data_IF_382651639693
#
_entry.id   IF_382651639693
#
_cell.length_a   1.000
_cell.length_b   1.000
_cell.length_c   1.000
_cell.angle_alpha   90.00
_cell.angle_beta   90.00
_cell.angle_gamma   90.00
#
_symmetry.space_group_name_H-M   'P 1'
#
loop_
_entity.id
_entity.type
_entity.pdbx_description
1 polymer ?
#
# COMPACT_ATOMS: atom_id res chain seq x y z
N UNK A 1 3.01 0.39 -32.40
CA UNK A 1 2.13 0.59 -32.71
C UNK A 1 0.70 0.92 -32.43
N UNK A 2 -0.02 1.84 -32.51
CA UNK A 2 -1.26 2.19 -31.30
C UNK A 2 -2.12 1.25 -31.85
N UNK A 3 -2.83 0.76 -31.41
CA UNK A 3 -4.51 -0.01 -31.51
C UNK A 3 -5.57 1.45 -32.18
N UNK A 4 -6.55 0.70 -33.83
CA UNK A 4 -6.52 1.36 -34.49
C UNK A 4 -8.24 2.22 -33.39
N UNK A 5 -8.75 1.48 -32.54
CA UNK A 5 -9.22 2.63 -31.41
C UNK A 5 -8.74 3.11 -30.01
N UNK A 6 -7.73 3.28 -30.56
CA UNK A 6 -6.88 4.42 -29.39
C UNK A 6 -7.38 6.08 -29.69
N UNK A 7 -8.06 6.56 -29.22
CA UNK A 7 -8.45 7.83 -28.86
C UNK A 7 -7.86 8.37 -27.85
N UNK A 8 -6.98 9.49 -28.30
CA UNK A 8 -5.95 10.61 -27.47
C UNK A 8 -7.02 11.13 -27.02
N UNK A 9 -7.18 11.57 -25.74
CA UNK A 9 -7.57 12.35 -25.04
C UNK A 9 -9.64 11.85 -24.57
N UNK A 10 -9.95 10.57 -24.71
CA UNK A 10 -11.14 10.14 -24.43
C UNK A 10 -10.77 10.39 -22.66
N UNK A 11 -12.37 10.59 -22.71
CA UNK A 11 -12.85 10.92 -21.47
C UNK A 11 -12.82 10.09 -20.73
N UNK A 12 -12.25 9.52 -19.41
CA UNK A 12 -12.82 8.27 -19.08
C UNK A 12 -14.12 8.20 -18.41
N UNK A 13 -14.28 7.21 -19.19
CA UNK A 13 -16.54 6.94 -19.57
C UNK A 13 -16.78 6.83 -17.78
N UNK A 14 -15.52 6.20 -17.07
CA UNK A 14 -15.89 6.10 -15.29
C UNK A 14 -15.39 6.97 -14.84
N UNK A 15 -16.55 8.14 -14.24
CA UNK A 15 -16.01 9.19 -13.11
C UNK A 15 -15.77 8.63 -11.95
N UNK A 16 -14.67 7.85 -11.46
CA UNK A 16 -14.75 7.89 -9.54
C UNK A 16 -14.56 8.84 -8.66
N UNK A 17 -15.65 8.71 -8.30
CA UNK A 17 -16.10 9.83 -7.23
C UNK A 17 -14.40 9.32 -6.06
N UNK A 18 -13.99 10.13 -5.29
CA UNK A 18 -12.75 9.98 -4.16
C UNK A 18 -13.99 10.11 -3.29
N UNK A 19 -14.76 8.90 -2.39
CA UNK A 19 -14.99 8.94 -1.42
C UNK A 19 -14.67 9.00 -0.44
N UNK A 20 -15.68 10.01 0.72
CA UNK A 20 -15.04 10.14 2.11
C UNK A 20 -14.69 8.67 2.92
N UNK A 21 -13.33 8.82 3.14
CA UNK A 21 -12.79 7.97 4.27
C UNK A 21 -13.82 7.05 5.11
N UNK A 22 -14.54 6.17 5.15
CA UNK A 22 -15.09 5.44 6.03
C UNK A 22 -14.23 5.18 7.43
N UNK A 23 -15.30 4.07 8.50
CA UNK A 23 -14.80 3.45 9.68
C UNK A 23 -14.44 2.52 9.01
N UNK A 24 -13.24 1.79 9.57
CA UNK A 24 -12.18 0.74 9.38
C UNK A 24 -13.32 -0.80 10.19
N UNK A 25 -13.56 -1.93 9.19
CA UNK A 25 -13.92 -2.95 10.06
C UNK A 25 -13.52 -3.73 11.37
N UNK A 26 -14.05 -3.75 12.60
CA UNK A 26 -13.22 -4.06 13.31
C UNK A 26 -12.60 -5.47 13.40
N UNK A 27 -12.71 -6.47 12.48
CA UNK A 27 -12.20 -7.55 12.06
C UNK A 27 -10.22 -6.82 11.40
N UNK A 28 -10.51 -5.87 10.32
CA UNK A 28 -9.22 -5.51 10.56
C UNK A 28 -8.02 -4.30 11.00
N UNK A 29 -8.50 -3.98 12.09
CA UNK A 29 -7.43 -3.36 12.84
C UNK A 29 -6.31 -4.29 13.15
N UNK A 30 -5.33 -3.88 13.31
CA UNK A 30 -3.83 -4.13 13.57
C UNK A 30 -3.45 -3.56 14.56
N UNK A 31 -2.77 -4.41 15.78
CA UNK A 31 -2.58 -3.75 17.36
C UNK A 31 -1.58 -2.39 17.23
N UNK A 32 -0.49 -2.92 15.96
CA UNK A 32 0.35 -1.54 16.07
C UNK A 32 0.85 -1.29 14.68
N UNK A 33 1.65 -0.09 14.32
CA UNK A 33 1.65 0.17 13.09
C UNK A 33 3.63 0.41 13.13
N UNK A 34 4.13 0.66 11.81
CA UNK A 34 5.21 1.48 11.41
C UNK A 34 4.90 2.00 10.04
N UNK A 35 5.65 3.08 10.20
CA UNK A 35 6.68 3.45 8.56
C UNK A 35 7.54 2.65 8.53
N UNK A 36 7.74 1.77 7.75
CA UNK A 36 9.08 1.33 7.43
C UNK A 36 9.82 1.51 6.04
N UNK A 37 10.82 1.51 5.66
CA UNK A 37 11.51 1.00 4.50
C UNK A 37 11.88 -0.10 4.20
N UNK A 38 12.09 -0.74 3.64
CA UNK A 38 12.83 -1.72 2.70
C UNK A 38 13.81 -1.82 1.40
N UNK A 39 14.60 -1.99 0.99
CA UNK A 39 15.41 -1.88 -0.21
C UNK A 39 14.78 -3.15 -1.57
N UNK A 40 14.64 -2.58 -2.78
CA UNK A 40 13.93 -2.74 -3.52
C UNK A 40 14.20 -4.40 -3.50
N UNK A 41 15.35 -5.03 -3.26
CA UNK A 41 15.36 -6.61 -3.23
C UNK A 41 15.07 -7.16 -2.24
N UNK A 42 14.91 -6.52 -1.29
CA UNK A 42 14.23 -7.31 0.30
C UNK A 42 13.00 -7.41 -0.26
N UNK A 43 11.91 -6.44 -1.16
CA UNK A 43 10.70 -6.13 -0.68
C UNK A 43 10.68 -7.40 -2.25
N UNK A 44 11.66 -8.01 -3.11
CA UNK A 44 11.12 -9.05 -4.31
C UNK A 44 11.01 -10.33 -3.69
N UNK A 45 12.07 -10.09 -2.42
CA UNK A 45 12.95 -11.90 -1.62
C UNK A 45 11.49 -11.83 -0.99
N UNK A 46 10.66 -10.88 -0.43
CA UNK A 46 9.05 -10.85 0.63
C UNK A 46 8.42 -11.80 -0.75
N UNK A 47 8.43 -10.84 -1.58
CA UNK A 47 7.14 -11.64 -2.69
C UNK A 47 7.32 -12.63 -3.12
N UNK A 48 8.52 -13.15 -3.36
CA UNK A 48 9.20 -14.45 -3.98
C UNK A 48 8.62 -15.72 -2.64
N UNK A 49 9.00 -15.21 -1.60
CA UNK A 49 8.59 -16.15 -0.42
C UNK A 49 7.13 -16.15 -0.08
N UNK A 50 6.39 -15.31 -0.91
CA UNK A 50 4.57 -14.96 -0.51
C UNK A 50 4.36 -16.16 -1.55
N UNK A 51 4.95 -16.27 -2.60
CA UNK A 51 4.30 -17.53 -3.83
C UNK A 51 4.75 -18.95 -3.14
N UNK A 52 6.38 -19.18 -2.11
CA UNK A 52 6.66 -20.13 -1.94
C UNK A 52 5.58 -20.51 -0.99
N UNK A 53 5.26 -20.07 0.44
CA UNK A 53 4.99 -20.13 1.38
C UNK A 53 3.32 -20.10 1.93
N UNK A 54 2.73 -19.57 0.61
CA UNK A 54 1.12 -19.48 0.98
C UNK A 54 0.43 -18.58 1.62
N UNK A 55 1.55 -17.43 1.79
CA UNK A 55 1.43 -16.30 2.67
C UNK A 55 0.45 -15.11 1.78
N UNK A 56 -0.59 -14.47 2.94
CA UNK A 56 -1.35 -13.82 2.24
C UNK A 56 -0.93 -12.77 1.46
N UNK A 57 -1.10 -12.54 0.34
CA UNK A 57 -0.85 -10.88 0.02
C UNK A 57 -0.72 -11.10 -1.90
N UNK A 58 -0.52 -9.92 -2.24
CA UNK A 58 -0.74 -9.46 -3.82
C UNK A 58 0.90 -9.28 -4.09
N UNK A 59 1.74 -10.06 -5.09
CA UNK A 59 2.59 -8.90 -5.64
C UNK A 59 1.94 -8.10 -7.63
N UNK A 60 3.25 -7.54 -8.01
CA UNK A 60 2.97 -6.82 -8.98
C UNK A 60 4.01 -7.26 -10.35
N UNK A 61 3.64 -7.34 -10.80
CA UNK A 61 4.38 -7.74 -12.30
C UNK A 61 4.82 -6.54 -12.85
N UNK A 62 5.62 -6.22 -11.94
CA UNK A 62 6.38 -4.67 -12.74
C UNK A 62 7.31 -4.63 -14.19
N UNK A 63 7.39 -5.52 -14.38
CA UNK A 63 8.44 -5.96 -15.80
C UNK A 63 6.92 -5.79 -16.95
N UNK A 64 6.02 -5.61 -16.38
CA UNK A 64 4.43 -5.44 -17.25
C UNK A 64 4.09 -4.54 -17.44
N UNK A 65 4.31 -4.14 -16.08
CA UNK A 65 4.16 -2.09 -16.66
C UNK A 65 5.31 -1.22 -16.63
N UNK A 66 6.60 -1.87 -17.34
CA UNK A 66 7.21 -1.17 -17.68
C UNK A 66 7.64 -0.14 -16.72
N UNK A 67 7.66 -0.80 -15.06
CA UNK A 67 8.76 0.14 -14.07
C UNK A 67 9.69 -0.51 -13.69
N UNK A 68 10.73 0.41 -14.04
CA UNK A 68 12.31 -0.06 -13.63
C UNK A 68 12.90 0.49 -12.58
N UNK A 69 13.01 -0.26 -11.10
CA UNK A 69 13.37 0.00 -9.98
C UNK A 69 14.79 -0.94 -9.60
N UNK A 70 15.65 -0.23 -8.83
CA UNK A 70 16.86 -0.36 -8.69
C UNK A 70 16.58 -0.87 -7.68
N UNK A 71 17.70 -2.51 -7.36
CA UNK A 71 17.50 -2.81 -5.81
C UNK A 71 17.83 -2.45 -4.55
N UNK A 72 18.56 -1.32 -5.12
CA UNK A 72 18.90 -0.62 -3.73
C UNK A 72 17.85 0.55 -3.03
N UNK A 73 16.39 0.72 -4.34
CA UNK A 73 15.68 1.85 -3.85
C UNK A 73 15.51 1.61 -2.11
N UNK A 74 15.02 2.57 -1.89
CA UNK A 74 14.13 2.06 -0.22
C UNK A 74 12.82 2.09 -0.78
N UNK A 75 12.08 1.36 -0.92
CA UNK A 75 10.59 1.17 -1.20
C UNK A 75 9.88 1.35 0.46
N UNK A 76 9.30 2.53 0.58
CA UNK A 76 8.27 3.04 1.67
C UNK A 76 7.35 1.54 2.19
N UNK A 77 6.79 1.31 3.02
CA UNK A 77 6.17 0.61 3.44
C UNK A 77 4.92 0.86 4.74
N UNK A 78 4.23 -0.01 4.90
CA UNK A 78 3.40 0.26 6.48
C UNK A 78 3.39 -1.14 7.13
N UNK A 79 4.19 -1.23 7.99
CA UNK A 79 4.47 -2.45 9.04
C UNK A 79 3.21 -2.91 9.88
N UNK A 80 2.55 -3.67 9.71
CA UNK A 80 1.28 -3.86 10.71
C UNK A 80 1.64 -5.10 11.56
N UNK A 81 1.62 -4.54 12.96
CA UNK A 81 1.77 -5.85 14.11
C UNK A 81 0.46 -6.02 14.70
N UNK A 82 0.26 -7.71 14.63
CA UNK A 82 -1.04 -8.22 15.05
C UNK A 82 -1.27 -9.27 16.02
N UNK A 83 -1.40 -9.22 17.19
CA UNK A 83 -1.39 -10.78 18.14
C UNK A 83 -2.58 -11.78 17.45
N UNK A 84 -3.59 -10.95 16.00
CA UNK A 84 -4.13 -12.14 14.69
C UNK A 84 -3.90 -12.05 13.81
N UNK A 85 -2.91 -12.27 13.28
CA UNK A 85 -1.85 -11.61 11.88
C UNK A 85 -2.34 -12.50 10.97
N UNK A 86 -2.70 -13.56 11.39
CA UNK A 86 -2.82 -14.53 10.47
C UNK A 86 -4.70 -14.14 10.14
N UNK A 87 -5.43 -14.22 10.49
CA UNK A 87 -6.51 -13.70 10.57
C UNK A 87 -6.69 -12.39 10.22
N UNK A 88 -5.99 -11.42 10.25
CA UNK A 88 -6.49 -10.34 9.70
C UNK A 88 -5.50 -10.33 8.20
N UNK A 89 -4.60 -11.01 8.10
CA UNK A 89 -4.41 -11.20 6.66
C UNK A 89 -5.03 -12.15 5.65
N UNK A 90 -5.86 -12.79 6.38
CA UNK A 90 -7.12 -13.67 5.35
C UNK A 90 -7.59 -12.40 5.31
N UNK A 91 -7.97 -11.72 6.19
CA UNK A 91 -9.81 -11.07 5.44
C UNK A 91 -9.03 -9.92 5.00
N UNK A 92 -7.74 -9.41 4.92
CA UNK A 92 -6.70 -8.21 4.17
C UNK A 92 -7.10 -8.88 2.50
N UNK A 93 -6.56 -10.24 2.53
CA UNK A 93 -6.44 -10.62 1.24
C UNK A 93 -7.96 -10.79 0.20
N UNK A 94 -8.94 -10.49 1.25
CA UNK A 94 -10.60 -10.72 0.50
C UNK A 94 -10.83 -9.14 -0.03
N UNK A 95 -9.96 -8.13 0.33
CA UNK A 95 -10.58 -6.89 0.35
C UNK A 95 -10.33 -6.22 -1.30
N UNK A 96 -8.73 -6.83 -1.97
CA UNK A 96 -8.57 -5.60 -3.07
C UNK A 96 -7.44 -4.83 -2.85
N UNK A 97 -6.79 -4.66 -1.68
CA UNK A 97 -6.27 -3.60 -1.35
C UNK A 97 -5.19 -3.29 -2.49
N UNK A 98 -5.38 -1.68 -2.63
CA UNK A 98 -5.12 -1.14 -3.50
C UNK A 98 -3.89 -0.15 -3.25
N UNK A 99 -4.34 0.82 -2.56
CA UNK A 99 -3.26 1.43 -1.58
C UNK A 99 -3.26 1.78 -0.05
N UNK A 100 -1.99 2.76 0.49
CA UNK A 100 -2.03 3.28 1.65
C UNK A 100 -1.38 4.72 1.42
N UNK A 101 -2.32 5.58 2.13
CA UNK A 101 -1.93 7.15 2.12
C UNK A 101 -1.78 7.60 3.48
N UNK A 102 -0.81 8.72 3.70
CA UNK A 102 -0.83 8.89 4.92
C UNK A 102 -1.44 10.79 5.00
N UNK A 103 -2.57 11.12 5.56
CA UNK A 103 -3.50 11.84 5.23
C UNK A 103 -2.71 12.88 7.09
N UNK A 104 -1.93 13.76 6.68
CA UNK A 104 -1.24 14.70 7.31
C UNK A 104 -2.34 16.08 7.89
N UNK A 105 -3.31 16.23 7.29
CA UNK A 105 -3.95 17.22 7.80
C UNK A 105 -5.19 16.25 8.91
N UNK A 106 -5.74 15.18 8.26
CA UNK A 106 -6.42 14.14 9.74
C UNK A 106 -5.04 13.69 10.55
N UNK A 107 -4.31 13.26 10.27
CA UNK A 107 -3.18 12.83 10.83
C UNK A 107 -3.61 11.20 10.77
N UNK A 108 -3.99 10.62 10.41
CA UNK A 108 -4.57 9.32 10.07
C UNK A 108 -4.08 8.70 8.42
N UNK A 109 -3.93 6.91 8.63
CA UNK A 109 -3.68 6.89 7.39
C UNK A 109 -4.79 5.73 6.49
N UNK A 110 -4.93 6.37 5.15
CA UNK A 110 -6.07 5.90 4.39
C UNK A 110 -6.01 4.57 3.68
N UNK A 111 -6.24 3.68 4.10
CA UNK A 111 -6.59 2.21 3.17
C UNK A 111 -7.48 2.34 1.94
N UNK A 112 -7.39 2.08 0.61
CA UNK A 112 -8.00 2.18 -0.29
C UNK A 112 -7.85 0.70 -0.55
N UNK A 113 -8.95 0.48 -1.18
CA UNK A 113 -9.66 -0.63 -1.49
C UNK A 113 -10.95 -1.25 -2.91
N UNK A 114 -10.55 -1.88 -3.83
CA UNK A 114 -11.24 -2.11 -4.44
C UNK A 114 -11.63 -1.10 -5.35
N UNK A 115 -12.45 -1.09 -6.30
CA UNK A 115 -12.52 0.61 -7.10
C UNK A 115 -12.70 2.16 -6.28
N UNK A 116 -13.47 1.85 -5.15
CA UNK A 116 -13.75 3.25 -4.77
C UNK A 116 -14.04 2.82 -3.32
N UNK A 117 -13.52 2.23 -2.38
CA UNK A 117 -13.73 2.15 -1.06
C UNK A 117 -12.59 2.62 -0.32
N UNK A 118 -12.70 3.43 0.86
CA UNK A 118 -11.53 3.84 1.44
C UNK A 118 -11.61 3.80 2.92
N UNK A 119 -11.15 3.25 3.87
CA UNK A 119 -11.16 3.20 5.33
C UNK A 119 -10.02 4.37 5.55
N UNK A 120 -10.76 4.47 7.11
CA UNK A 120 -9.36 5.48 7.86
C UNK A 120 -8.77 4.30 8.60
N UNK A 121 -7.69 3.78 8.33
CA UNK A 121 -6.99 2.13 8.55
C UNK A 121 -6.42 2.52 10.01
N UNK A 122 -5.96 3.90 10.24
CA UNK A 122 -5.34 4.26 11.72
C UNK A 122 -5.18 5.62 11.92
N UNK A 123 -4.85 5.74 13.48
CA UNK A 123 -4.71 7.67 13.61
C UNK A 123 -3.70 7.67 14.37
N UNK A 124 -3.10 8.63 14.36
CA UNK A 124 -1.55 8.71 15.32
C UNK A 124 -1.90 10.25 15.60
N UNK A 125 -1.00 10.43 16.44
CA UNK A 125 -1.08 12.32 17.84
C UNK A 125 -0.34 12.52 16.67
N UNK A 126 -0.77 14.07 16.08
CA UNK A 126 -0.51 15.01 15.49
C UNK A 126 0.59 15.99 16.43
N UNK A 127 1.29 15.80 15.59
CA UNK A 127 2.62 15.99 16.28
C UNK A 127 3.76 16.85 15.31
N UNK A 128 4.85 18.01 15.26
CA UNK A 128 5.52 18.40 14.36
C UNK A 128 5.94 17.41 14.18
N UNK A 129 6.84 16.09 15.08
CA UNK A 129 7.22 14.90 14.76
C UNK A 129 6.80 13.81 13.60
N UNK A 130 5.81 13.33 14.29
CA UNK A 130 4.63 12.68 13.66
C UNK A 130 4.19 13.29 11.96
N UNK A 131 3.97 14.28 11.73
CA UNK A 131 3.57 14.98 10.21
C UNK A 131 5.05 14.88 9.79
N UNK A 132 6.12 15.21 10.48
CA UNK A 132 7.47 15.47 9.87
C UNK A 132 7.58 13.98 8.69
N UNK A 133 7.05 12.60 9.70
CA UNK A 133 7.86 11.53 9.57
C UNK A 133 6.47 11.00 8.45
N UNK A 134 5.18 11.55 8.42
CA UNK A 134 4.19 11.12 7.50
C UNK A 134 4.88 11.45 6.11
N UNK A 135 5.11 13.32 6.21
CA UNK A 135 4.99 13.64 5.08
C UNK A 135 6.53 13.04 4.29
N UNK A 136 7.21 12.63 5.11
CA UNK A 136 8.68 11.94 4.35
C UNK A 136 8.71 10.83 3.73
N UNK A 137 7.38 10.15 4.48
CA UNK A 137 6.97 8.62 3.74
C UNK A 137 6.30 8.76 2.69
N UNK A 138 5.25 9.66 2.29
CA UNK A 138 4.29 9.90 1.49
C UNK A 138 5.35 10.65 0.23
N UNK A 139 6.70 11.59 0.28
CA UNK A 139 7.55 11.97 -0.20
C UNK A 139 8.50 11.20 -0.93
N UNK A 140 8.58 10.27 -0.03
CA UNK A 140 9.43 8.77 -0.30
C UNK A 140 8.73 7.34 -1.39
N UNK A 141 6.89 7.16 -0.95
CA UNK A 141 6.07 6.67 -2.25
C UNK A 141 6.15 7.45 -3.79
N UNK A 142 6.13 8.27 -3.74
CA UNK A 142 6.28 9.50 -4.63
C UNK A 142 7.50 9.30 -5.56
N UNK A 143 8.59 9.60 -4.89
CA UNK A 143 10.44 9.61 -5.40
C UNK A 143 10.19 7.86 -6.24
N UNK A 144 9.15 7.10 -5.85
CA UNK A 144 9.67 5.55 -6.10
C UNK A 144 8.22 5.44 -7.26
N UNK A 145 7.15 6.35 -7.99
CA UNK A 145 6.66 6.53 -8.52
C UNK A 145 5.32 6.12 -7.91
N UNK A 146 5.23 6.13 -6.58
CA UNK A 146 4.05 5.65 -5.93
C UNK A 146 4.08 4.30 -5.55
N UNK A 147 5.24 3.69 -5.68
CA UNK A 147 5.58 2.14 -5.04
C UNK A 147 5.84 1.83 -3.85
N UNK A 148 4.66 1.11 -3.02
CA UNK A 148 4.96 0.95 -1.20
C UNK A 148 4.13 -0.15 -1.46
N UNK A 149 4.51 -0.82 -0.27
CA UNK A 149 3.81 -1.62 0.64
C UNK A 149 3.40 -1.75 1.90
N UNK A 150 2.41 -3.05 1.91
CA UNK A 150 1.69 -3.02 3.55
C UNK A 150 2.18 -4.16 3.79
N UNK A 151 2.85 -4.57 4.83
CA UNK A 151 3.19 -5.65 5.69
C UNK A 151 2.28 -6.02 7.20
N UNK A 152 1.83 -7.13 7.40
CA UNK A 152 0.88 -7.92 8.39
C UNK A 152 1.66 -9.13 9.27
N UNK A 153 2.36 -8.56 9.95
CA UNK A 153 3.08 -9.59 10.98
C UNK A 153 2.75 -9.68 12.67
N UNK A 154 3.25 -10.79 13.07
CA UNK A 154 3.10 -10.95 14.81
C UNK A 154 3.61 -10.00 15.42
N UNK A 155 4.89 -9.61 14.92
CA UNK A 155 5.47 -8.02 16.12
C UNK A 155 5.91 -7.35 14.94
N UNK A 156 6.53 -5.92 15.35
CA UNK A 156 7.36 -5.46 14.78
C UNK A 156 8.85 -6.02 13.98
N UNK A 157 9.02 -6.49 15.56
CA UNK A 157 10.14 -6.89 15.36
C UNK A 157 10.30 -8.41 14.86
N UNK A 158 9.62 -8.64 14.00
CA UNK A 158 9.47 -10.01 13.34
C UNK A 158 10.33 -10.06 11.56
N UNK A 159 11.29 -10.77 11.68
CA UNK A 159 12.26 -11.09 10.71
C UNK A 159 11.05 -11.35 9.22
N UNK A 160 10.03 -12.64 9.99
CA UNK A 160 8.87 -13.19 9.05
C UNK A 160 7.66 -12.01 8.76
N UNK A 161 7.12 -12.02 7.51
CA UNK A 161 5.49 -11.75 7.33
C UNK A 161 4.89 -12.48 7.32
N UNK A 162 3.54 -12.79 7.81
CA UNK A 162 2.40 -13.51 7.46
C UNK A 162 1.13 -12.74 6.36
N UNK A 163 1.57 -11.35 6.00
CA UNK A 163 0.98 -10.94 4.76
C UNK A 163 1.82 -10.07 4.11
N UNK A 164 1.51 -9.62 2.61
CA UNK A 164 2.60 -8.55 2.02
C UNK A 164 1.82 -8.21 1.15
N UNK A 165 1.62 -6.89 0.75
CA UNK A 165 1.35 -6.75 -0.84
C UNK A 165 2.15 -5.45 -1.23
N UNK A 166 2.41 -5.92 -2.23
CA UNK A 166 3.04 -4.81 -3.55
C UNK A 166 2.14 -3.93 -3.68
N UNK A 167 2.09 -2.59 -3.62
CA UNK A 167 1.03 -1.82 -3.89
C UNK A 167 1.70 -0.42 -4.93
N UNK A 168 0.42 -0.13 -6.00
CA UNK A 168 0.85 1.10 -6.41
C UNK A 168 -0.24 2.07 -7.02
N UNK A 169 0.50 2.88 -6.42
CA UNK A 169 -0.43 4.16 -5.98
C UNK A 169 -0.19 5.18 -7.13
N UNK A 170 -0.69 5.22 -8.38
CA UNK A 170 -0.33 6.19 -9.46
C UNK A 170 -1.55 7.37 -9.49
N UNK A 171 -0.75 8.82 -9.95
CA UNK A 171 -1.37 9.99 -9.89
C UNK A 171 -2.69 9.57 -10.88
N UNK A 172 -3.72 9.95 -10.75
CA UNK A 172 -4.65 10.31 -12.13
C UNK A 172 -4.23 10.67 -13.31
N UNK A 173 -4.14 10.10 -14.17
CA UNK A 173 -3.53 10.48 -15.74
C UNK A 173 -3.89 11.46 -15.81
N UNK A 174 -2.69 12.42 -16.70
CA UNK A 174 -2.97 13.97 -17.23
C UNK A 174 -4.37 13.94 -17.91
N UNK A 175 -5.46 14.57 -17.84
CA UNK A 175 -6.29 14.67 -18.55
C UNK A 175 -6.04 15.84 -19.85
#
# INVERSE_FOLDING_TARGET
MRHPGFQKGSKPLLALDNPFPMELPENLFGDKWAFVQLPFSAVKEEISTLEARFVFGAGLDLDLLGIEVDDKTLIPGLAVASSRAKPLGAWMNGLEVCSVEADTARASLILSVGISTRYVYATYKKTPVTTSEAEAWEAAKKACGGLHFLAVQDDLDSDDCVGFWLLLDLPPPPV
#
